data_IF_509798889247
#
_entry.id   IF_509798889247
#
_cell.length_a   1.000
_cell.length_b   1.000
_cell.length_c   1.000
_cell.angle_alpha   90.00
_cell.angle_beta   90.00
_cell.angle_gamma   90.00
#
_symmetry.space_group_name_H-M   'P 1'
#
loop_
_entity.id
_entity.type
_entity.pdbx_description
1 polymer ?
#
# COMPACT_ATOMS: atom_id res chain seq x y z
N UNK A 1 -12.80 -15.65 -8.68
CA UNK A 1 -12.36 -14.63 -9.63
C UNK A 1 -11.09 -13.77 -9.04
N UNK A 2 -9.94 -14.23 -9.98
CA UNK A 2 -8.95 -13.20 -9.56
C UNK A 2 -8.43 -11.89 -10.07
N UNK A 3 -8.91 -11.02 -8.92
CA UNK A 3 -8.76 -10.09 -9.20
C UNK A 3 -7.40 -9.32 -9.29
N UNK A 4 -7.72 -8.85 -10.82
CA UNK A 4 -6.35 -8.21 -11.62
C UNK A 4 -6.03 -6.89 -10.56
N UNK A 5 -4.81 -6.70 -10.09
CA UNK A 5 -4.42 -5.42 -9.63
C UNK A 5 -4.40 -4.19 -10.99
N UNK A 6 -4.87 -2.91 -10.69
CA UNK A 6 -4.75 -1.94 -11.68
C UNK A 6 -3.12 -1.18 -11.14
N UNK A 7 -2.43 -1.53 -12.35
CA UNK A 7 -0.99 -0.73 -12.41
C UNK A 7 -1.37 0.69 -12.66
N UNK A 8 0.00 1.91 -11.52
CA UNK A 8 -0.71 3.37 -11.89
C UNK A 8 1.19 3.12 -11.33
N UNK A 9 1.45 4.28 -12.43
CA UNK A 9 2.50 4.82 -12.66
C UNK A 9 2.54 6.00 -12.15
N UNK A 10 3.60 6.51 -11.17
CA UNK A 10 3.94 7.70 -10.83
C UNK A 10 4.28 8.47 -12.04
N UNK A 11 3.73 9.79 -12.34
CA UNK A 11 4.40 10.74 -13.47
C UNK A 11 5.90 10.93 -13.07
N UNK A 12 6.64 11.97 -14.35
CA UNK A 12 8.29 11.53 -14.08
C UNK A 12 8.55 12.61 -13.17
N UNK A 13 6.96 14.39 -13.23
CA UNK A 13 7.03 15.10 -12.19
C UNK A 13 6.93 14.49 -10.81
N UNK A 14 5.98 13.33 -10.38
CA UNK A 14 6.04 12.89 -9.06
C UNK A 14 6.95 12.66 -8.83
N UNK A 15 7.90 11.78 -9.38
CA UNK A 15 9.26 10.98 -9.75
C UNK A 15 10.33 12.11 -8.69
N UNK A 16 10.63 13.40 -9.83
CA UNK A 16 11.43 14.28 -9.50
C UNK A 16 10.90 15.27 -7.87
N UNK A 17 9.94 15.40 -7.52
CA UNK A 17 9.35 15.96 -6.62
C UNK A 17 9.28 14.87 -5.59
N UNK A 18 9.69 13.92 -6.02
CA UNK A 18 9.57 12.58 -4.45
C UNK A 18 8.05 12.31 -3.89
N UNK A 19 6.79 12.43 -4.67
CA UNK A 19 5.82 12.40 -4.23
C UNK A 19 5.98 10.91 -3.92
N UNK A 20 6.44 10.37 -4.21
CA UNK A 20 6.54 8.32 -4.41
C UNK A 20 6.85 8.53 -2.83
N UNK A 21 7.52 8.93 -2.11
CA UNK A 21 7.82 9.00 -0.56
C UNK A 21 7.57 9.15 0.50
N UNK A 22 5.95 8.99 0.69
CA UNK A 22 4.76 9.90 1.36
C UNK A 22 5.18 8.73 2.87
N UNK A 23 5.24 9.65 3.63
CA UNK A 23 4.83 9.08 5.09
C UNK A 23 3.72 8.88 5.72
N UNK A 24 3.37 8.07 6.05
CA UNK A 24 2.18 7.52 6.70
C UNK A 24 2.54 6.93 8.91
N UNK A 25 1.98 7.80 9.40
CA UNK A 25 1.84 7.33 11.17
C UNK A 25 0.47 6.70 11.69
N UNK A 26 0.92 5.23 12.32
CA UNK A 26 0.05 4.53 13.28
C UNK A 26 0.05 4.61 14.42
N UNK A 27 -0.41 4.60 15.68
CA UNK A 27 0.09 4.16 17.12
C UNK A 27 0.10 5.23 18.38
N UNK A 28 0.64 4.51 19.19
CA UNK A 28 0.99 5.64 19.92
C UNK A 28 2.45 6.34 19.88
N UNK A 29 3.54 5.12 19.14
CA UNK A 29 4.77 5.86 18.99
C UNK A 29 4.56 6.07 17.35
N UNK A 30 4.57 7.55 17.15
CA UNK A 30 3.94 7.71 15.92
C UNK A 30 5.44 7.86 14.82
N UNK A 31 5.55 6.63 14.80
CA UNK A 31 7.00 5.97 14.01
C UNK A 31 6.14 6.22 11.97
N UNK A 32 6.73 7.19 11.35
CA UNK A 32 6.82 6.92 10.00
C UNK A 32 7.20 5.97 9.31
N UNK A 33 6.36 5.52 8.25
CA UNK A 33 6.88 4.49 7.55
C UNK A 33 6.71 5.35 5.98
N UNK A 34 7.46 5.03 4.45
CA UNK A 34 7.64 5.84 3.52
C UNK A 34 7.44 4.76 2.69
N UNK A 35 6.80 4.75 1.76
CA UNK A 35 6.66 4.08 0.59
C UNK A 35 8.13 4.56 -0.50
N UNK A 36 8.32 3.20 -1.03
CA UNK A 36 9.62 3.85 -2.25
C UNK A 36 8.91 2.76 -3.07
N UNK A 37 8.09 3.23 -4.35
CA UNK A 37 7.91 2.55 -5.87
C UNK A 37 7.82 3.55 -6.52
N UNK A 38 8.11 2.61 -7.80
CA UNK A 38 8.35 3.93 -9.18
C UNK A 38 6.39 3.38 -9.90
N UNK A 39 5.67 2.35 -9.40
CA UNK A 39 4.20 2.35 -9.37
C UNK A 39 3.85 1.48 -8.33
N UNK A 40 2.33 2.26 -8.70
CA UNK A 40 1.40 1.19 -7.06
C UNK A 40 0.39 0.26 -8.12
N UNK A 41 0.92 -0.93 -7.24
CA UNK A 41 -0.63 -1.90 -7.69
C UNK A 41 -1.54 -1.62 -6.68
N UNK A 42 -2.77 -1.64 -7.24
CA UNK A 42 -3.92 -0.99 -6.66
C UNK A 42 -4.79 -2.13 -6.50
N UNK A 43 -5.38 -2.52 -5.60
CA UNK A 43 -6.53 -3.46 -5.50
C UNK A 43 -7.79 -2.24 -4.96
N UNK A 44 -8.64 -2.40 -5.94
CA UNK A 44 -10.41 -1.74 -4.89
C UNK A 44 -11.09 -2.98 -4.39
N UNK A 45 -11.22 -2.34 -3.04
CA UNK A 45 -12.77 -3.45 -2.71
C UNK A 45 -13.59 -2.32 -2.28
N UNK A 46 -14.49 -3.18 -1.59
CA UNK A 46 -15.97 -2.37 -1.15
C UNK A 46 -15.77 -1.25 -0.70
N UNK A 47 -15.19 -0.93 0.41
CA UNK A 47 -14.63 0.66 1.20
C UNK A 47 -12.96 0.34 1.28
N UNK A 48 -12.24 -0.32 0.46
CA UNK A 48 -10.61 -0.68 1.14
C UNK A 48 -10.10 -0.16 -0.34
N UNK A 49 -8.74 0.27 -0.53
CA UNK A 49 -7.73 0.23 -1.61
C UNK A 49 -6.65 -0.85 -0.66
N UNK A 50 -6.07 -1.55 -1.22
CA UNK A 50 -4.75 -1.80 -1.14
C UNK A 50 -4.00 -1.56 -1.94
N UNK A 51 -2.17 -0.87 -1.55
CA UNK A 51 -1.70 -0.71 -2.21
C UNK A 51 -0.39 -1.29 -1.70
N UNK A 52 0.34 -2.21 -3.01
CA UNK A 52 1.51 -3.04 -2.67
C UNK A 52 2.61 -2.23 -3.18
N UNK A 53 4.24 -2.49 -2.09
CA UNK A 53 5.08 -1.77 -2.67
C UNK A 53 6.39 -2.38 -1.79
N UNK A 54 7.07 -1.98 -1.93
CA UNK A 54 8.28 -1.56 -0.63
C UNK A 54 8.31 -0.51 0.22
N UNK A 55 8.36 -0.82 1.42
CA UNK A 55 8.27 0.58 2.63
C UNK A 55 9.36 0.05 3.53
N UNK A 56 9.45 1.35 4.25
CA UNK A 56 10.68 1.81 5.12
C UNK A 56 10.00 2.40 6.43
N UNK A 57 11.02 1.98 7.48
CA UNK A 57 10.66 2.70 8.97
C UNK A 57 11.68 4.00 8.39
N UNK A 58 10.91 5.31 8.55
CA UNK A 58 11.93 6.25 8.73
C UNK A 58 13.24 6.28 9.98
N UNK A 59 14.55 6.36 9.78
CA UNK A 59 15.23 5.92 10.56
C UNK A 59 15.98 4.72 10.60
N UNK A 60 14.88 3.56 9.80
CA UNK A 60 15.54 2.28 9.39
C UNK A 60 16.25 2.08 8.23
N UNK A 61 17.23 1.15 8.20
CA UNK A 61 17.95 0.65 6.80
C UNK A 61 17.07 -0.08 6.43
N UNK A 62 16.61 -1.04 6.73
CA UNK A 62 15.28 -1.75 6.64
C UNK A 62 14.54 -1.66 5.49
N UNK A 63 14.35 -2.00 4.41
CA UNK A 63 13.55 -2.20 3.10
C UNK A 63 12.21 -3.73 3.21
N UNK A 64 11.69 -3.87 3.26
CA UNK A 64 10.20 -4.93 3.44
C UNK A 64 9.03 -4.67 2.61
N UNK A 65 8.84 -5.70 1.64
CA UNK A 65 7.71 -5.87 1.04
C UNK A 65 6.29 -5.69 1.92
N UNK A 66 5.38 -5.03 1.46
CA UNK A 66 4.49 -5.13 2.31
C UNK A 66 3.47 -4.28 1.54
N UNK A 67 1.77 -4.74 2.36
CA UNK A 67 0.53 -3.99 1.78
C UNK A 67 -0.39 -2.63 2.88
N UNK A 68 0.25 -1.90 2.65
CA UNK A 68 -0.77 -0.81 2.42
C UNK A 68 -2.40 -1.17 2.59
N UNK A 69 -3.33 -0.97 3.41
CA UNK A 69 -4.25 -1.02 3.40
C UNK A 69 -5.16 0.37 3.68
N UNK A 70 -6.05 0.85 2.58
CA UNK A 70 -6.59 2.03 3.12
C UNK A 70 -8.08 2.21 3.31
N UNK A 71 -8.67 2.56 4.27
CA UNK A 71 -10.28 2.69 4.30
C UNK A 71 -10.14 4.03 3.92
N UNK A 72 -11.67 4.27 2.75
CA UNK A 72 -11.81 5.35 2.39
C UNK A 72 -13.32 6.07 2.36
N UNK A 73 -13.77 7.36 2.71
CA UNK A 73 -15.09 7.69 2.31
C UNK A 73 -15.70 7.00 1.25
N UNK A 74 -16.78 7.18 1.10
CA UNK A 74 -18.02 6.30 0.24
C UNK A 74 -17.64 7.18 -1.07
N UNK A 75 -17.13 8.78 -0.44
CA UNK A 75 -16.83 9.97 -2.32
C UNK A 75 -15.85 9.07 -2.61
N UNK A 76 -14.75 9.18 -1.94
CA UNK A 76 -13.36 8.81 -2.08
C UNK A 76 -12.94 7.33 -3.15
N UNK A 77 -13.90 6.78 -2.53
CA UNK A 77 -14.10 5.27 -3.08
C UNK A 77 -14.60 5.51 -4.49
N UNK A 78 -15.56 6.06 -4.66
CA UNK A 78 -16.18 6.41 -5.96
C UNK A 78 -15.11 6.85 -6.34
N UNK A 79 -14.43 8.02 -6.63
CA UNK A 79 -13.02 8.44 -6.64
C UNK A 79 -11.98 7.61 -7.33
N UNK A 80 -11.76 6.72 -6.42
CA UNK A 80 -10.55 5.74 -6.87
C UNK A 80 -10.91 4.25 -7.62
N UNK A 81 -12.44 4.48 -7.59
CA UNK A 81 -12.83 3.20 -8.68
C UNK A 81 -13.37 3.74 -10.65
N UNK A 82 -13.25 5.19 -10.09
CA UNK A 82 -13.06 5.65 -11.88
C UNK A 82 -12.06 5.75 -12.66
N UNK A 83 -10.95 5.33 -12.27
CA UNK A 83 -9.98 5.34 -12.63
C UNK A 83 -8.60 6.02 -13.60
N UNK A 84 -9.47 7.46 -12.83
CA UNK A 84 -8.74 8.98 -13.36
C UNK A 84 -7.70 9.30 -12.62
N UNK A 85 -7.84 9.17 -11.36
CA UNK A 85 -6.66 9.22 -10.49
C UNK A 85 -5.40 8.87 -10.57
N UNK A 86 -4.26 9.67 -10.61
CA UNK A 86 -2.32 9.55 -10.33
C UNK A 86 -2.38 8.55 -9.28
N UNK A 87 -0.75 7.93 -9.67
CA UNK A 87 -0.21 7.25 -7.84
C UNK A 87 -0.53 8.12 -6.68
N UNK A 88 -0.11 9.71 -6.71
CA UNK A 88 -0.12 9.92 -6.07
C UNK A 88 -1.40 10.96 -5.14
N UNK A 89 -2.42 10.58 -6.11
CA UNK A 89 -3.88 11.37 -5.78
C UNK A 89 -4.39 9.77 -5.45
N UNK A 90 -3.97 8.99 -5.56
CA UNK A 90 -4.86 7.97 -4.80
C UNK A 90 -4.01 7.63 -2.97
N UNK A 91 -2.85 8.36 -3.02
CA UNK A 91 -2.34 8.25 -1.84
C UNK A 91 -2.28 9.03 -0.92
N UNK A 92 -3.56 10.61 -1.66
CA UNK A 92 -3.68 11.91 -0.78
C UNK A 92 -5.29 11.87 -0.79
N UNK A 93 -5.82 10.33 -0.80
CA UNK A 93 -7.10 10.68 -0.51
C UNK A 93 -7.66 11.15 0.70
N UNK A 94 -8.55 11.52 1.22
CA UNK A 94 -9.18 11.03 2.64
C UNK A 94 -9.09 10.23 3.27
N UNK A 95 -8.10 9.26 4.08
CA UNK A 95 -8.00 8.67 4.77
C UNK A 95 -8.83 8.11 5.87
N UNK A 96 -9.98 7.49 5.97
CA UNK A 96 -10.79 7.01 7.11
C UNK A 96 -10.13 5.97 8.26
N UNK A 97 -9.20 5.13 7.93
CA UNK A 97 -8.44 4.32 8.74
C UNK A 97 -7.02 3.81 7.43
N UNK A 98 -6.17 3.06 8.55
CA UNK A 98 -4.83 2.81 7.18
C UNK A 98 -4.57 1.73 8.21
N UNK A 99 -3.78 0.67 7.05
CA UNK A 99 -2.83 -0.39 8.25
C UNK A 99 -1.80 -1.06 7.37
N UNK A 100 -0.72 -1.06 7.73
CA UNK A 100 0.65 -1.91 6.67
C UNK A 100 1.11 -2.71 7.45
N UNK A 101 0.89 -3.99 6.77
CA UNK A 101 1.55 -5.56 7.28
C UNK A 101 2.92 -5.97 6.07
N UNK A 102 3.59 -6.10 6.68
CA UNK A 102 4.42 -6.93 6.30
C UNK A 102 4.97 -8.13 5.64
N UNK A 103 4.76 -8.19 4.59
CA UNK A 103 5.31 -9.62 3.59
C UNK A 103 6.26 -9.81 3.61
N UNK A 104 6.79 -11.10 4.83
CA UNK A 104 7.72 -11.59 4.81
C UNK A 104 8.07 -12.57 3.81
N UNK A 105 9.01 -12.66 2.63
CA UNK A 105 9.68 -13.82 1.99
C UNK A 105 9.44 -14.85 2.45
N UNK A 106 8.88 -15.99 2.70
CA UNK A 106 8.96 -16.78 3.81
C UNK A 106 10.46 -17.65 2.69
N UNK A 107 11.55 -17.98 3.68
CA UNK A 107 12.74 -18.81 3.01
C UNK A 107 12.13 -19.89 2.54
N UNK A 108 11.65 -20.46 0.90
CA UNK A 108 11.22 -21.65 0.18
C UNK A 108 10.14 -21.31 -0.25
N UNK A 109 10.06 -21.02 -1.84
CA UNK A 109 9.25 -22.57 -2.48
C UNK A 109 10.37 -21.87 -4.00
N UNK A 110 11.43 -22.52 -4.51
CA UNK A 110 11.18 -23.36 -5.84
C UNK A 110 10.28 -24.30 -5.77
N UNK A 111 9.62 -24.02 -6.22
CA UNK A 111 8.43 -25.15 -6.83
C UNK A 111 6.90 -25.28 -6.52
N UNK A 112 5.92 -25.19 -7.10
CA UNK A 112 4.63 -25.83 -6.13
C UNK A 112 3.77 -25.09 -5.67
N UNK A 113 2.80 -24.50 -6.09
CA UNK A 113 1.48 -24.72 -5.37
C UNK A 113 1.18 -24.79 -4.10
N UNK A 114 0.74 -24.27 -3.34
CA UNK A 114 -1.06 -23.78 -3.09
C UNK A 114 -0.28 -23.18 -1.49
N UNK A 115 -1.23 -21.40 -2.36
CA UNK A 115 -0.90 -20.55 -1.25
C UNK A 115 -1.79 -20.16 0.75
N UNK A 116 -0.81 -20.99 0.81
CA UNK A 116 -1.05 -20.52 2.95
C UNK A 116 -0.54 -19.66 3.25
N UNK A 117 -0.90 -18.43 3.28
CA UNK A 117 -0.12 -17.39 3.44
C UNK A 117 -0.63 -17.81 4.93
N UNK A 118 0.43 -17.47 6.11
CA UNK A 118 0.74 -17.20 7.49
C UNK A 118 0.23 -15.79 7.45
N UNK A 119 -0.33 -16.06 7.93
CA UNK A 119 -1.43 -14.56 8.45
C UNK A 119 -0.94 -13.97 10.10
N UNK A 120 0.25 -13.12 10.40
CA UNK A 120 0.22 -12.47 11.63
C UNK A 120 -0.50 -11.11 11.61
N UNK A 121 -1.96 -11.00 11.56
CA UNK A 121 -2.65 -9.79 12.36
C UNK A 121 -2.44 -9.30 13.11
N UNK A 122 -2.14 -8.27 13.27
CA UNK A 122 -1.47 -7.24 13.62
C UNK A 122 -3.25 -6.44 14.56
N UNK A 123 -4.04 -6.74 15.22
CA UNK A 123 -5.41 -6.22 15.20
C UNK A 123 -4.87 -5.12 16.38
N UNK A 124 -5.14 -3.55 16.41
CA UNK A 124 -5.54 -3.19 17.62
C UNK A 124 -7.00 -2.87 17.80
N UNK A 125 -7.33 -3.11 19.30
CA UNK A 125 -8.47 -3.05 19.57
C UNK A 125 -8.77 -1.13 20.29
#
# INVERSE_FOLDING_TARGET
MFLKPRVVMFEPEELAEEKHLIPFQRGPRRIPWELKAKRLFVYTFSDLVQVFGDWYQKGSPEVFQGVLNIKLSPEDMKRARSNQLSASEILSLNWEDWFIYKINPSEGQHGKEEHSFNYQKTRSS
#
